data_IF_438515102222
#
_entry.id   IF_438515102222
#
_cell.length_a   1.000
_cell.length_b   1.000
_cell.length_c   1.000
_cell.angle_alpha   90.00
_cell.angle_beta   90.00
_cell.angle_gamma   90.00
#
_symmetry.space_group_name_H-M   'P 1'
#
loop_
_entity.id
_entity.type
_entity.pdbx_description
1 polymer ?
#
# COMPACT_ATOMS: atom_id res chain seq x y z
N UNK A 1 -8.92 12.49 1.87
CA UNK A 1 -9.63 11.38 2.21
C UNK A 1 -10.21 12.05 3.10
N UNK A 2 -11.97 12.01 2.93
CA UNK A 2 -12.82 11.69 3.52
C UNK A 2 -13.70 10.70 3.80
N UNK A 3 -13.58 9.86 4.66
CA UNK A 3 -14.65 8.84 4.95
C UNK A 3 -14.41 7.30 4.46
N UNK A 4 -13.30 6.81 4.22
CA UNK A 4 -12.79 5.39 3.73
C UNK A 4 -12.72 5.08 5.36
N UNK A 5 -13.21 3.89 5.43
CA UNK A 5 -13.22 3.20 6.77
C UNK A 5 -11.68 2.38 6.69
N UNK A 6 -11.05 2.20 7.71
CA UNK A 6 -9.98 1.22 7.89
C UNK A 6 -10.23 -0.24 6.94
N UNK A 7 -9.37 -0.68 5.69
CA UNK A 7 -9.64 -1.76 5.28
C UNK A 7 -9.58 -3.02 6.02
N UNK A 8 -8.70 -2.87 7.33
CA UNK A 8 -8.63 -4.20 8.14
C UNK A 8 -8.87 -4.32 9.58
N UNK A 9 -10.17 -3.25 9.89
CA UNK A 9 -10.65 -3.18 11.57
C UNK A 9 -12.05 -1.88 11.24
N UNK A 10 -12.20 -1.49 10.23
CA UNK A 10 -13.85 -0.80 9.48
C UNK A 10 -13.58 0.77 10.74
N UNK A 11 -12.49 0.36 11.52
CA UNK A 11 -12.30 2.24 12.40
C UNK A 11 -12.30 2.96 11.23
N UNK A 12 -12.01 4.49 11.71
CA UNK A 12 -11.79 5.66 10.72
C UNK A 12 -10.48 5.85 10.03
N UNK A 13 -10.64 5.41 8.78
CA UNK A 13 -8.82 5.86 8.29
C UNK A 13 -8.02 7.20 8.69
N UNK A 14 -7.20 7.13 9.42
CA UNK A 14 -5.96 8.32 9.23
C UNK A 14 -4.45 8.13 8.26
N UNK A 15 -4.63 7.37 7.80
CA UNK A 15 -3.67 7.32 6.91
C UNK A 15 -3.45 6.05 5.32
N UNK A 16 -2.64 6.38 4.53
CA UNK A 16 -2.39 5.05 3.67
C UNK A 16 -1.16 4.65 3.77
N UNK A 17 -1.17 3.19 2.79
CA UNK A 17 0.17 2.67 3.27
C UNK A 17 0.85 2.60 1.83
N UNK A 18 1.95 2.89 2.75
CA UNK A 18 2.93 3.48 1.72
C UNK A 18 4.03 2.26 1.24
N UNK A 19 3.37 1.09 1.49
CA UNK A 19 4.09 0.03 0.99
C UNK A 19 4.09 -0.16 -0.86
N UNK A 20 5.23 -0.62 -1.41
CA UNK A 20 5.50 -0.65 -2.58
C UNK A 20 4.70 -2.01 -3.66
N UNK A 21 4.24 -1.84 -4.33
CA UNK A 21 3.34 -2.81 -5.30
C UNK A 21 4.32 -3.10 -6.28
N UNK A 22 4.88 -2.50 -7.13
CA UNK A 22 5.64 -2.69 -7.97
C UNK A 22 6.12 -1.15 -8.60
N UNK A 23 6.67 -1.51 -9.63
CA UNK A 23 6.94 -0.47 -10.73
C UNK A 23 7.26 -0.69 -11.87
N UNK A 24 7.22 0.60 -12.56
CA UNK A 24 6.80 0.79 -14.24
C UNK A 24 7.91 0.13 -14.34
N UNK A 25 7.71 -0.14 -15.97
CA UNK A 25 8.97 -0.54 -16.64
C UNK A 25 10.02 0.76 -16.94
N UNK A 26 11.33 0.69 -17.07
CA UNK A 26 12.46 1.73 -17.50
C UNK A 26 11.81 1.98 -18.99
N UNK A 27 12.23 3.15 -19.43
CA UNK A 27 12.00 3.61 -20.52
C UNK A 27 12.87 3.28 -22.11
N UNK A 28 13.99 2.94 -21.36
CA UNK A 28 15.22 2.12 -22.38
C UNK A 28 15.49 0.74 -22.16
N UNK A 29 15.01 0.15 -21.15
CA UNK A 29 15.27 -1.28 -20.67
C UNK A 29 13.94 -1.69 -20.16
N UNK A 30 13.11 -2.08 -21.15
CA UNK A 30 11.87 -2.86 -20.56
C UNK A 30 11.93 -3.91 -19.50
N UNK A 31 12.79 -4.47 -19.43
CA UNK A 31 13.32 -5.37 -18.71
C UNK A 31 13.77 -5.40 -17.32
N UNK A 32 14.05 -3.88 -17.03
CA UNK A 32 14.31 -3.51 -15.53
C UNK A 32 13.14 -2.47 -15.15
N UNK A 33 13.29 -2.00 -14.03
CA UNK A 33 12.35 -1.40 -13.01
C UNK A 33 12.40 0.26 -13.48
N UNK A 34 11.81 0.98 -13.74
CA UNK A 34 11.82 2.42 -13.57
C UNK A 34 11.56 2.69 -11.56
N UNK A 35 13.17 2.82 -10.90
CA UNK A 35 12.32 3.16 -9.48
C UNK A 35 11.94 4.19 -8.88
N UNK A 36 11.55 5.12 -9.91
CA UNK A 36 11.12 6.55 -9.40
C UNK A 36 9.97 7.00 -9.28
N UNK A 37 8.96 5.81 -9.76
CA UNK A 37 7.67 6.00 -9.95
C UNK A 37 7.11 4.54 -9.53
N UNK A 38 7.16 4.65 -8.04
CA UNK A 38 6.49 3.06 -7.75
C UNK A 38 4.91 2.97 -7.69
N UNK A 39 4.53 1.91 -7.98
CA UNK A 39 3.04 1.56 -7.57
C UNK A 39 2.77 1.44 -6.48
N UNK A 40 2.10 2.10 -5.44
CA UNK A 40 1.91 2.11 -4.20
C UNK A 40 0.46 1.71 -3.67
N UNK A 41 0.53 0.46 -2.49
CA UNK A 41 -0.48 0.04 -2.00
C UNK A 41 -1.75 0.77 -1.63
N UNK A 42 -1.52 2.17 -1.26
CA UNK A 42 -2.46 3.42 -1.02
C UNK A 42 -3.98 3.03 -0.21
N UNK A 43 -3.33 1.56 0.54
CA UNK A 43 -4.34 1.43 1.33
C UNK A 43 -5.04 1.91 2.70
N UNK A 44 -6.50 2.34 2.48
CA UNK A 44 -6.96 3.47 3.68
C UNK A 44 -7.02 2.64 5.01
N UNK A 45 -6.04 2.80 5.80
CA UNK A 45 -5.96 2.66 7.09
C UNK A 45 -5.80 3.45 8.70
N UNK A 46 -6.11 3.12 9.74
CA UNK A 46 -6.45 3.92 11.20
C UNK A 46 -4.63 2.76 11.50
N UNK A 47 -4.06 4.20 12.72
CA UNK A 47 -2.47 3.90 12.93
C UNK A 47 -2.66 2.69 13.79
N UNK A 48 -3.63 2.49 14.61
CA UNK A 48 -3.61 1.22 15.17
C UNK A 48 -3.63 -0.44 14.45
N UNK A 49 -3.78 -0.07 12.84
CA UNK A 49 -3.31 -0.71 12.10
C UNK A 49 -2.50 -1.14 10.90
N UNK A 50 -1.43 0.33 11.37
CA UNK A 50 -0.37 0.61 10.96
C UNK A 50 0.81 0.16 11.51
N UNK A 51 2.18 -0.65 10.79
CA UNK A 51 3.20 -1.02 11.20
C UNK A 51 4.22 0.05 10.77
N UNK A 52 4.98 1.40 11.25
CA UNK A 52 5.97 1.41 11.17
C UNK A 52 7.28 1.03 10.69
N UNK A 53 7.72 1.41 9.48
CA UNK A 53 8.65 0.85 9.10
C UNK A 53 9.94 1.75 8.94
N UNK A 54 9.58 2.78 9.27
CA UNK A 54 10.27 4.24 9.00
C UNK A 54 9.72 5.47 9.55
N UNK A 55 10.77 6.37 10.25
CA UNK A 55 10.61 7.64 10.51
C UNK A 55 11.61 8.47 9.91
N UNK A 56 11.63 9.71 8.99
CA UNK A 56 12.58 10.41 8.82
C UNK A 56 12.34 11.83 9.66
N UNK A 57 13.46 12.45 10.05
CA UNK A 57 13.19 13.54 10.30
C UNK A 57 14.69 14.83 10.26
N UNK A 58 14.30 15.69 9.14
CA UNK A 58 15.22 16.42 8.48
C UNK A 58 14.78 17.61 9.22
N UNK A 59 16.15 18.46 9.99
CA UNK A 59 16.39 19.81 10.08
C UNK A 59 17.14 20.55 9.19
N UNK A 60 16.34 21.42 8.31
CA UNK A 60 17.22 22.01 7.60
C UNK A 60 17.40 23.67 8.20
N UNK A 61 18.86 24.23 8.24
CA UNK A 61 19.21 25.15 9.10
C UNK A 61 18.89 26.32 8.87
N UNK A 62 18.53 27.73 9.15
CA UNK A 62 17.69 28.48 8.41
C UNK A 62 16.17 28.66 7.50
N UNK A 63 15.50 27.18 7.37
CA UNK A 63 13.79 27.27 7.11
C UNK A 63 13.04 27.69 8.27
N UNK A 64 12.63 28.38 7.75
CA UNK A 64 11.60 29.28 8.80
C UNK A 64 10.43 28.20 9.22
N UNK A 65 9.91 27.49 8.36
CA UNK A 65 9.04 26.35 8.93
C UNK A 65 9.25 25.12 9.53
N UNK A 66 10.51 25.29 10.71
CA UNK A 66 11.00 23.92 11.50
C UNK A 66 11.33 22.48 10.48
N UNK A 67 11.41 21.26 11.10
CA UNK A 67 12.31 20.37 10.75
C UNK A 67 10.92 19.66 10.22
N UNK A 68 11.19 18.72 8.87
CA UNK A 68 9.89 18.16 8.09
C UNK A 68 10.23 16.42 9.00
N UNK A 69 9.13 16.00 9.17
CA UNK A 69 8.72 14.93 10.15
C UNK A 69 7.73 14.30 9.02
N UNK A 70 8.37 12.93 8.48
CA UNK A 70 7.14 12.10 7.82
C UNK A 70 7.94 10.64 8.45
N UNK A 71 7.01 9.95 8.17
CA UNK A 71 6.55 8.56 8.54
C UNK A 71 6.77 7.43 7.17
N UNK A 72 6.73 5.93 7.25
CA UNK A 72 6.60 5.25 5.90
C UNK A 72 5.88 3.85 7.30
N UNK A 73 4.71 3.91 6.77
CA UNK A 73 3.83 3.05 7.51
C UNK A 73 3.07 2.52 6.48
N UNK A 74 3.40 1.07 6.94
CA UNK A 74 2.73 0.02 6.07
C UNK A 74 1.71 -1.18 6.42
N UNK A 75 0.39 -1.33 5.79
CA UNK A 75 -0.80 -1.71 6.05
C UNK A 75 0.03 -3.74 6.37
N UNK A 76 -1.18 -4.45 7.42
CA UNK A 76 -0.72 -5.70 8.01
C UNK A 76 -0.59 -6.56 6.27
N UNK A 77 -0.94 -6.01 5.14
CA UNK A 77 -0.79 -7.03 3.98
C UNK A 77 1.13 -6.33 3.82
N UNK A 78 1.28 -5.37 4.03
CA UNK A 78 2.72 -4.72 3.23
C UNK A 78 3.55 -5.44 4.25
N UNK A 79 3.31 -4.94 5.69
CA UNK A 79 4.09 -5.69 6.78
C UNK A 79 5.02 -6.94 6.45
N UNK A 80 4.35 -7.83 6.15
CA UNK A 80 4.86 -9.22 5.80
C UNK A 80 5.05 -9.58 4.44
N UNK A 81 5.27 -8.49 3.41
CA UNK A 81 6.03 -8.94 2.59
C UNK A 81 7.22 -8.60 2.14
N UNK A 82 8.18 -9.23 1.68
CA UNK A 82 9.67 -9.10 1.22
C UNK A 82 9.89 -7.53 0.63
N UNK A 83 10.94 -6.79 1.35
CA UNK A 83 11.37 -5.57 0.96
C UNK A 83 11.79 -5.31 -0.59
N UNK A 84 12.31 -6.51 -0.99
CA UNK A 84 13.13 -6.54 -2.33
C UNK A 84 12.11 -7.34 -3.56
N UNK A 85 10.52 -7.03 -2.90
CA UNK A 85 9.81 -7.74 -4.53
C UNK A 85 9.89 -6.52 -5.51
N UNK A 86 10.74 -7.17 -6.13
CA UNK A 86 10.65 -5.20 -7.23
C UNK A 86 10.06 -6.13 -9.02
N UNK A 87 8.26 -6.16 -8.45
CA UNK A 87 7.71 -7.02 -9.52
C UNK A 87 7.85 -5.96 -11.02
N UNK A 88 7.74 -5.92 -12.41
CA UNK A 88 7.63 -4.88 -13.32
C UNK A 88 5.59 -4.63 -13.29
N UNK A 89 5.36 -3.64 -13.61
CA UNK A 89 3.89 -3.42 -13.90
C UNK A 89 3.75 -2.91 -14.96
N UNK A 90 3.27 -3.11 -16.20
CA UNK A 90 3.26 -2.55 -17.26
C UNK A 90 2.43 -1.51 -17.35
N UNK A 91 0.83 -1.64 -16.63
CA UNK A 91 -0.08 -0.93 -16.82
C UNK A 91 -0.75 -0.24 -15.69
N UNK A 92 -0.91 0.67 -15.31
CA UNK A 92 -2.07 1.41 -14.62
C UNK A 92 -3.43 0.54 -13.84
N UNK A 93 -3.93 -0.19 -15.19
CA UNK A 93 -5.17 -1.13 -14.82
C UNK A 93 -4.73 -2.23 -13.90
N UNK A 94 -2.91 -2.78 -14.36
CA UNK A 94 -2.73 -4.05 -13.96
C UNK A 94 -2.52 -4.18 -12.06
N UNK A 95 -2.21 -2.67 -12.50
CA UNK A 95 -1.88 -1.82 -11.21
C UNK A 95 -2.75 -1.92 -9.71
N UNK A 96 -3.87 -1.85 -10.29
CA UNK A 96 -4.81 -1.69 -9.83
C UNK A 96 -5.65 -2.97 -9.32
N UNK A 97 -6.01 -4.01 -10.48
CA UNK A 97 -6.06 -5.51 -10.15
C UNK A 97 -5.02 -6.26 -9.02
N UNK A 98 -3.39 -5.91 -8.83
CA UNK A 98 -2.70 -6.03 -7.83
C UNK A 98 -3.67 -5.71 -6.68
N UNK A 99 -3.22 -3.82 -6.57
CA UNK A 99 -3.86 -3.76 -5.50
C UNK A 99 -5.00 -4.00 -4.55
N UNK A 100 -5.94 -4.78 -5.60
CA UNK A 100 -7.22 -5.22 -4.92
C UNK A 100 -6.90 -6.73 -4.74
N UNK A 101 -6.31 -7.69 -5.23
CA UNK A 101 -5.65 -8.63 -4.80
C UNK A 101 -4.80 -8.55 -3.56
N UNK A 102 -4.25 -7.87 -3.69
CA UNK A 102 -2.85 -7.89 -2.54
C UNK A 102 -3.43 -7.24 -1.37
N UNK A 103 -4.58 -6.39 -1.47
CA UNK A 103 -5.43 -6.18 0.20
C UNK A 103 -6.21 -7.14 0.02
N UNK A 104 -6.76 -8.10 -0.36
CA UNK A 104 -7.28 -9.53 0.62
C UNK A 104 -6.14 -10.44 0.40
N UNK A 105 -5.00 -10.24 -0.09
CA UNK A 105 -4.27 -11.69 0.64
C UNK A 105 -4.10 -11.73 2.06
N UNK A 106 -4.02 -10.45 2.62
CA UNK A 106 -3.93 -10.55 4.52
C UNK A 106 -5.40 -10.36 5.30
N UNK A 107 -6.09 -11.11 4.74
CA UNK A 107 -7.20 -11.28 5.74
C UNK A 107 -7.58 -11.11 7.06
N UNK A 108 -8.21 -10.04 7.58
CA UNK A 108 -7.93 -10.00 8.85
C UNK A 108 -9.48 -10.33 9.45
N UNK A 109 -9.77 -10.82 10.83
CA UNK A 109 -11.15 -10.81 11.16
C UNK A 109 -11.81 -10.32 10.73
N UNK A 110 -11.88 -9.12 10.41
CA UNK A 110 -12.66 -8.12 10.10
C UNK A 110 -12.68 -7.83 8.73
N UNK A 111 -11.61 -8.54 7.64
CA UNK A 111 -12.02 -8.68 6.37
C UNK A 111 -12.93 -10.27 5.92
N UNK A 112 -12.92 -11.10 6.91
CA UNK A 112 -13.19 -12.61 7.01
C UNK A 112 -14.48 -11.84 7.02
N UNK A 113 -15.22 -11.39 7.92
CA UNK A 113 -16.33 -11.34 8.34
C UNK A 113 -17.16 -10.68 7.22
N UNK A 114 -16.46 -9.24 6.79
CA UNK A 114 -17.32 -8.83 5.34
C UNK A 114 -17.46 -9.45 4.25
N UNK A 115 -16.77 -10.43 3.99
CA UNK A 115 -16.45 -11.40 3.00
C UNK A 115 -17.68 -12.48 2.89
N UNK A 116 -18.05 -13.07 4.29
CA UNK A 116 -19.02 -13.93 4.78
C UNK A 116 -20.41 -13.60 4.33
N UNK A 117 -20.23 -12.08 5.04
CA UNK A 117 -21.54 -11.22 4.44
C UNK A 117 -21.48 -10.56 2.88
N UNK A 118 -20.89 -10.67 2.28
CA UNK A 118 -20.93 -10.12 0.92
C UNK A 118 -20.54 -11.45 -0.17
N UNK A 119 -21.20 -12.61 0.15
CA UNK A 119 -21.45 -14.18 0.05
C UNK A 119 -20.17 -14.36 -1.54
N UNK A 120 -19.19 -14.32 -0.57
CA UNK A 120 -17.92 -15.77 -1.00
C UNK A 120 -17.69 -16.03 -2.43
N UNK A 121 -17.64 -14.74 -3.27
CA UNK A 121 -17.16 -14.89 -5.00
C UNK A 121 -16.02 -15.33 -4.73
N UNK A 122 -15.16 -16.31 -5.11
CA UNK A 122 -14.34 -16.27 -6.00
C UNK A 122 -13.79 -15.66 -6.86
N UNK A 123 -12.79 -14.63 -6.81
CA UNK A 123 -12.33 -13.72 -8.12
C UNK A 123 -11.15 -14.76 -8.49
N UNK A 124 -11.66 -15.58 -9.49
CA UNK A 124 -10.48 -15.99 -10.50
C UNK A 124 -9.40 -14.73 -11.18
N UNK A 125 -8.17 -14.79 -10.83
CA UNK A 125 -7.30 -14.19 -11.32
C UNK A 125 -7.21 -14.58 -12.73
N UNK A 126 -7.54 -13.99 -13.99
CA UNK A 126 -7.61 -13.95 -15.16
C UNK A 126 -5.97 -14.24 -15.59
N UNK A 127 -4.77 -15.09 -15.81
CA UNK A 127 -3.29 -14.72 -16.19
C UNK A 127 -3.55 -14.77 -17.63
#
# INVERSE_FOLDING_TARGET
MKNEPCMFCGAPSTLLCDGHLGYPPHKSEPELISPFEPYTCDAPMCSGCATNAGCYHICIRGHKRGCIHDTTDYCPACAVLPRTNRRIIHTPEQARTIRAAHWLSAPTEYQKRQRIIQGGGQQCLDL
#
